data_IF_950933566370
#
_entry.id   IF_950933566370
#
_cell.length_a   1.000
_cell.length_b   1.000
_cell.length_c   1.000
_cell.angle_alpha   90.00
_cell.angle_beta   90.00
_cell.angle_gamma   90.00
#
_symmetry.space_group_name_H-M   'P 1'
#
loop_
_entity.id
_entity.type
_entity.pdbx_description
1 polymer ?
#
# COMPACT_ATOMS: atom_id res chain seq x y z
N UNK A 1 28.25 84.06 -40.13
CA UNK A 1 28.30 83.38 -39.40
C UNK A 1 27.15 82.44 -39.27
N UNK A 2 27.21 81.04 -39.91
CA UNK A 2 25.94 80.39 -39.81
C UNK A 2 26.19 79.49 -38.47
N UNK A 3 24.58 79.44 -38.17
CA UNK A 3 24.89 78.34 -36.99
C UNK A 3 24.04 77.05 -37.31
N UNK A 4 24.86 75.86 -37.31
CA UNK A 4 24.55 74.78 -37.84
C UNK A 4 23.54 74.14 -36.81
N UNK A 5 22.22 73.69 -36.74
CA UNK A 5 21.55 73.02 -35.34
C UNK A 5 21.65 71.43 -35.70
N UNK A 6 22.43 70.97 -34.92
CA UNK A 6 22.36 69.05 -34.77
C UNK A 6 21.06 68.95 -34.18
N UNK A 7 20.12 68.47 -35.15
CA UNK A 7 19.50 67.74 -34.56
C UNK A 7 19.82 66.03 -34.06
N UNK A 8 19.92 65.78 -32.76
CA UNK A 8 20.46 64.62 -32.17
C UNK A 8 18.67 63.45 -32.47
N UNK A 9 18.60 62.82 -33.25
CA UNK A 9 17.71 61.46 -33.30
C UNK A 9 17.79 60.68 -32.42
N UNK A 10 17.37 60.56 -31.22
CA UNK A 10 17.80 59.65 -30.07
C UNK A 10 16.45 58.20 -30.83
N UNK A 11 17.38 57.39 -31.34
CA UNK A 11 16.75 56.04 -31.41
C UNK A 11 16.41 55.32 -30.54
N UNK A 12 15.14 55.66 -29.58
CA UNK A 12 14.83 54.72 -28.60
C UNK A 12 14.63 53.06 -28.80
N UNK A 13 15.26 52.42 -29.16
CA UNK A 13 15.62 50.69 -29.64
C UNK A 13 14.54 49.68 -28.76
N UNK A 14 13.31 50.06 -28.59
CA UNK A 14 12.95 49.19 -27.59
C UNK A 14 13.69 47.77 -28.11
N UNK A 15 13.71 47.39 -26.91
CA UNK A 15 14.31 45.76 -27.17
C UNK A 15 12.82 45.19 -26.75
N UNK A 16 12.01 44.50 -27.25
CA UNK A 16 11.15 43.33 -26.90
C UNK A 16 11.79 42.27 -26.74
N UNK A 17 12.12 41.87 -26.24
CA UNK A 17 12.35 40.64 -25.39
C UNK A 17 11.19 39.88 -25.61
N UNK A 18 11.03 39.12 -26.94
CA UNK A 18 10.37 38.35 -27.10
C UNK A 18 10.30 37.04 -26.15
N UNK A 19 9.67 37.01 -25.33
CA UNK A 19 9.55 35.81 -24.28
C UNK A 19 9.27 34.67 -25.39
N UNK A 20 10.70 33.84 -25.30
CA UNK A 20 10.48 32.56 -26.26
C UNK A 20 9.29 32.09 -25.73
N UNK A 21 8.03 31.50 -26.47
CA UNK A 21 6.88 30.83 -25.92
C UNK A 21 7.07 29.66 -25.98
N UNK A 22 7.63 28.99 -24.47
CA UNK A 22 7.79 27.64 -24.04
C UNK A 22 6.70 26.45 -24.79
N UNK A 23 7.03 25.25 -25.17
CA UNK A 23 6.79 24.57 -25.86
C UNK A 23 4.99 24.10 -24.89
N UNK A 24 5.03 24.76 -23.58
CA UNK A 24 4.07 24.43 -22.93
C UNK A 24 3.14 25.74 -22.43
N UNK A 25 3.64 26.68 -23.36
CA UNK A 25 2.80 28.18 -22.63
C UNK A 25 1.27 28.21 -22.95
N UNK A 26 0.79 27.18 -23.70
CA UNK A 26 -0.88 27.36 -23.77
C UNK A 26 -1.24 26.47 -22.95
N UNK A 27 -0.70 25.49 -22.54
CA UNK A 27 -1.43 24.56 -21.17
C UNK A 27 -1.37 25.28 -19.89
N UNK A 28 0.11 25.86 -19.60
CA UNK A 28 0.26 27.07 -18.67
C UNK A 28 -1.03 28.25 -18.28
N UNK A 29 -1.19 28.70 -19.32
CA UNK A 29 -1.69 30.25 -19.18
C UNK A 29 -3.30 29.30 -19.00
N UNK A 30 -3.80 28.15 -19.36
CA UNK A 30 -5.19 27.89 -19.69
C UNK A 30 -5.09 27.23 -17.98
N UNK A 31 -4.41 26.30 -17.82
CA UNK A 31 -4.50 25.86 -16.34
C UNK A 31 -4.30 26.94 -15.18
N UNK A 32 -3.62 28.18 -15.18
CA UNK A 32 -3.23 29.32 -14.26
C UNK A 32 -4.75 29.84 -13.97
N UNK A 33 -5.81 29.81 -15.33
CA UNK A 33 -6.88 30.60 -15.17
C UNK A 33 -8.02 29.47 -14.76
N UNK A 34 -7.73 28.04 -13.83
CA UNK A 34 -8.84 27.50 -13.63
C UNK A 34 -9.54 28.06 -12.17
N UNK A 35 -10.93 28.31 -12.43
CA UNK A 35 -11.76 28.94 -11.49
C UNK A 35 -11.62 28.07 -9.90
N UNK A 36 -11.70 29.02 -9.12
CA UNK A 36 -11.56 28.70 -7.61
C UNK A 36 -12.25 27.75 -7.46
N UNK A 37 -13.71 27.58 -8.12
CA UNK A 37 -14.43 26.60 -7.43
C UNK A 37 -14.05 25.05 -7.65
N UNK A 38 -13.28 24.81 -8.84
CA UNK A 38 -12.86 23.67 -9.28
C UNK A 38 -11.45 23.35 -8.96
N UNK A 39 -10.68 24.20 -7.60
CA UNK A 39 -9.39 24.23 -7.48
C UNK A 39 -9.66 23.96 -5.97
N UNK A 40 -10.44 23.39 -5.19
CA UNK A 40 -10.81 23.06 -3.94
C UNK A 40 -10.74 21.58 -3.69
N UNK A 41 -10.53 20.55 -4.74
CA UNK A 41 -10.62 19.30 -4.95
C UNK A 41 -9.94 18.81 -5.84
N UNK A 42 -8.84 17.64 -5.84
CA UNK A 42 -8.29 16.98 -6.81
C UNK A 42 -9.27 16.24 -7.79
N UNK A 43 -11.02 16.04 -7.38
CA UNK A 43 -11.85 15.77 -8.16
C UNK A 43 -11.86 16.49 -8.95
N UNK A 44 -11.95 17.98 -8.70
CA UNK A 44 -12.22 18.95 -9.37
C UNK A 44 -11.05 19.71 -10.56
N UNK A 45 -10.26 19.45 -9.72
CA UNK A 45 -8.99 19.98 -10.75
C UNK A 45 -9.01 19.20 -12.14
N UNK A 46 -8.51 17.47 -11.17
CA UNK A 46 -8.81 16.46 -12.51
C UNK A 46 -10.12 16.40 -13.49
N UNK A 47 -11.23 17.22 -13.26
CA UNK A 47 -12.63 17.47 -14.16
C UNK A 47 -12.13 18.60 -14.88
N UNK A 48 -11.84 19.61 -14.61
CA UNK A 48 -11.41 20.57 -15.28
C UNK A 48 -10.36 20.45 -16.57
N UNK A 49 -9.31 19.79 -15.59
CA UNK A 49 -8.37 19.39 -16.69
C UNK A 49 -9.06 18.50 -18.32
N UNK A 50 -9.52 17.42 -17.55
CA UNK A 50 -10.03 16.37 -18.30
C UNK A 50 -10.97 17.27 -19.69
N UNK A 51 -11.67 18.07 -19.28
CA UNK A 51 -12.38 18.96 -20.30
C UNK A 51 -11.81 19.90 -21.32
N UNK A 52 -11.10 20.46 -21.13
CA UNK A 52 -9.88 21.35 -21.49
C UNK A 52 -8.83 21.04 -21.92
N UNK A 53 -8.29 20.11 -21.61
CA UNK A 53 -6.88 19.47 -22.62
C UNK A 53 -7.08 18.03 -22.74
N UNK A 54 -6.37 17.45 -24.21
CA UNK A 54 -6.83 15.98 -24.90
C UNK A 54 -6.08 15.21 -24.57
N UNK A 55 -4.92 15.13 -24.91
CA UNK A 55 -3.26 14.81 -24.91
C UNK A 55 -2.94 14.47 -23.55
N UNK A 56 -2.42 13.10 -22.99
CA UNK A 56 -1.93 12.62 -21.57
C UNK A 56 -0.96 13.47 -21.24
N UNK A 57 0.43 14.36 -22.35
CA UNK A 57 0.50 15.06 -22.52
C UNK A 57 0.61 16.38 -21.72
N UNK A 58 -0.64 17.22 -22.51
CA UNK A 58 -1.02 18.26 -21.91
C UNK A 58 -1.71 17.80 -20.87
N UNK A 59 -2.69 17.09 -20.71
CA UNK A 59 -2.69 16.84 -18.90
C UNK A 59 -2.05 16.83 -17.96
N UNK A 60 -1.11 16.12 -18.16
CA UNK A 60 -0.07 15.86 -17.41
C UNK A 60 1.02 16.79 -16.82
N UNK A 61 0.88 17.95 -17.99
CA UNK A 61 1.82 19.06 -17.56
C UNK A 61 0.67 20.15 -16.97
N UNK A 62 -0.64 20.33 -16.93
CA UNK A 62 -1.60 20.95 -16.53
C UNK A 62 -1.58 20.46 -14.99
N UNK A 63 -1.33 19.42 -14.50
CA UNK A 63 -1.04 19.34 -13.26
C UNK A 63 0.04 19.08 -12.96
N UNK A 64 1.18 19.13 -13.22
CA UNK A 64 2.69 19.89 -12.59
C UNK A 64 2.58 21.24 -12.51
N UNK A 65 2.13 21.83 -13.50
CA UNK A 65 2.02 23.66 -13.54
C UNK A 65 1.43 24.04 -12.33
N UNK A 66 0.19 23.44 -12.06
CA UNK A 66 -0.56 23.78 -11.11
C UNK A 66 -0.27 23.53 -9.85
N UNK A 67 0.24 22.01 -9.63
CA UNK A 67 0.66 21.82 -8.44
C UNK A 67 1.94 22.66 -7.76
N UNK A 68 3.13 22.91 -9.11
CA UNK A 68 4.09 23.35 -8.63
C UNK A 68 3.82 25.28 -8.29
N UNK A 69 3.03 25.62 -9.11
CA UNK A 69 2.58 27.00 -8.62
C UNK A 69 1.39 27.61 -8.03
N UNK A 70 0.93 26.58 -7.22
CA UNK A 70 -0.45 26.66 -6.25
C UNK A 70 -0.27 26.47 -4.73
N UNK A 71 1.15 25.43 -4.78
CA UNK A 71 1.47 25.03 -3.09
C UNK A 71 2.69 25.75 -3.18
N UNK A 72 3.36 26.35 -1.77
CA UNK A 72 4.05 26.62 -1.18
C UNK A 72 4.72 25.97 -0.41
N UNK A 73 6.43 25.58 -0.82
CA UNK A 73 6.77 24.47 0.24
C UNK A 73 6.92 25.11 1.72
N UNK A 74 6.43 24.55 2.66
CA UNK A 74 6.24 24.37 4.13
C UNK A 74 7.65 24.14 4.41
N UNK A 75 8.51 25.41 4.72
CA UNK A 75 10.06 25.26 5.38
C UNK A 75 9.90 24.87 6.66
N UNK A 76 9.13 25.75 7.45
CA UNK A 76 9.36 25.64 9.27
C UNK A 76 9.19 24.09 9.34
N UNK A 77 8.18 23.25 8.60
CA UNK A 77 7.78 21.58 8.97
C UNK A 77 8.38 20.53 7.79
N UNK A 78 9.38 21.24 7.20
CA UNK A 78 10.55 20.06 6.59
C UNK A 78 10.92 19.24 7.27
N UNK A 79 11.27 19.04 8.23
CA UNK A 79 12.39 18.11 8.98
C UNK A 79 11.19 16.92 9.74
N UNK A 80 10.24 17.30 10.06
CA UNK A 80 9.27 16.65 10.81
C UNK A 80 7.95 16.64 9.79
N UNK A 81 7.51 16.06 8.91
CA UNK A 81 6.29 15.81 8.51
C UNK A 81 5.26 14.84 9.53
N UNK A 82 4.05 14.98 9.55
CA UNK A 82 3.29 14.15 10.15
C UNK A 82 2.95 13.01 9.18
N UNK A 83 3.63 12.18 10.12
CA UNK A 83 3.43 10.81 9.74
C UNK A 83 1.88 10.05 9.67
N UNK A 84 1.48 10.48 10.73
CA UNK A 84 -0.32 9.79 11.37
C UNK A 84 -0.96 10.31 10.39
N UNK A 85 -0.64 11.10 9.02
CA UNK A 85 -1.96 11.45 7.98
C UNK A 85 -1.84 10.86 6.93
N UNK A 86 -3.08 10.39 7.00
CA UNK A 86 -3.49 9.73 5.65
C UNK A 86 -3.18 9.95 4.41
N UNK A 87 -3.40 9.72 3.50
CA UNK A 87 -2.86 10.10 1.70
C UNK A 87 -4.27 11.49 1.72
N UNK A 88 -5.14 11.26 1.68
CA UNK A 88 -6.25 12.03 1.71
C UNK A 88 -6.14 13.24 2.87
N UNK A 89 -5.97 12.69 4.29
CA UNK A 89 -6.13 13.80 5.30
C UNK A 89 -4.84 15.22 4.33
N UNK A 90 -3.83 14.81 4.09
CA UNK A 90 -2.59 15.27 3.41
C UNK A 90 -2.51 16.47 2.26
N UNK A 91 -3.19 15.54 0.96
CA UNK A 91 -4.38 16.36 0.30
C UNK A 91 -5.24 17.55 0.35
N UNK A 92 -6.12 16.73 1.52
CA UNK A 92 -7.43 18.13 1.88
C UNK A 92 -6.34 19.09 2.48
N UNK A 93 -5.69 18.78 3.24
CA UNK A 93 -5.02 20.10 3.99
C UNK A 93 -4.08 21.21 3.35
N UNK A 94 -3.30 20.24 2.36
CA UNK A 94 -2.50 21.05 0.90
C UNK A 94 -3.54 21.61 0.05
N UNK A 95 -4.84 21.23 -0.13
CA UNK A 95 -5.77 22.07 -1.19
C UNK A 95 -6.28 23.34 -0.24
N UNK A 96 -7.01 23.23 0.91
CA UNK A 96 -7.09 24.22 2.09
C UNK A 96 -5.69 25.25 2.00
N UNK A 97 -4.40 24.92 2.48
CA UNK A 97 -3.34 25.85 3.21
C UNK A 97 -2.63 26.71 1.85
N UNK A 98 -2.16 25.46 0.91
CA UNK A 98 -1.46 26.08 -0.81
C UNK A 98 -0.11 25.94 0.17
N UNK A 99 -0.11 24.97 1.07
CA UNK A 99 1.31 24.85 1.69
C UNK A 99 1.46 23.05 1.99
N UNK A 100 2.31 22.71 1.77
CA UNK A 100 3.10 21.13 1.85
C UNK A 100 4.92 21.47 1.69
N UNK A 101 5.19 19.96 2.16
CA UNK A 101 6.33 19.36 2.07
C UNK A 101 6.22 18.70 0.76
N UNK A 102 7.60 17.67 0.59
CA UNK A 102 7.36 16.72 -1.08
C UNK A 102 6.27 15.99 -0.87
N UNK A 103 6.26 15.33 0.19
CA UNK A 103 5.08 14.42 0.05
C UNK A 103 3.71 14.89 -0.19
N UNK A 104 3.55 16.25 0.40
CA UNK A 104 1.77 16.80 0.29
C UNK A 104 2.32 17.19 -1.49
N UNK A 105 3.26 17.41 -1.99
CA UNK A 105 2.80 17.63 -3.44
C UNK A 105 2.85 16.53 -4.32
N UNK A 106 3.56 15.47 -3.78
CA UNK A 106 3.86 14.57 -4.43
C UNK A 106 2.10 13.36 -4.64
N UNK A 107 1.46 13.51 -3.33
CA UNK A 107 0.37 13.03 -2.99
C UNK A 107 -0.77 13.86 -3.86
N UNK A 108 -0.90 15.09 -3.83
CA UNK A 108 -2.09 16.32 -4.88
C UNK A 108 -1.53 16.02 -6.53
N UNK A 109 -0.52 15.74 -6.62
CA UNK A 109 -0.43 15.12 -7.94
C UNK A 109 -0.33 13.90 -8.34
N UNK A 110 -0.28 13.37 -7.96
CA UNK A 110 -0.26 11.66 -7.73
C UNK A 110 -1.94 11.05 -8.25
N UNK A 111 -2.98 12.00 -6.70
CA UNK A 111 -4.22 11.52 -6.70
C UNK A 111 -4.89 12.63 -8.20
N UNK A 112 -4.48 13.53 -8.64
CA UNK A 112 -5.42 14.46 -9.95
C UNK A 112 -4.78 13.05 -10.85
N UNK A 113 -3.50 12.80 -11.25
CA UNK A 113 -2.97 12.03 -12.23
C UNK A 113 -3.92 10.69 -12.89
N UNK A 114 -4.23 9.84 -11.58
CA UNK A 114 -4.90 8.78 -11.38
C UNK A 114 -6.05 9.16 -11.40
N UNK A 115 -7.04 10.13 -10.85
CA UNK A 115 -8.81 10.82 -11.56
C UNK A 115 -8.28 10.53 -12.68
N UNK A 116 -7.27 11.28 -13.98
CA UNK A 116 -7.80 11.34 -15.09
C UNK A 116 -7.19 10.30 -15.68
N UNK A 117 -7.26 9.27 -14.78
CA UNK A 117 -6.48 8.05 -15.83
C UNK A 117 -5.44 7.49 -16.72
N UNK A 118 -4.61 8.80 -15.99
CA UNK A 118 -2.86 8.81 -15.76
C UNK A 118 -2.40 7.88 -14.73
N UNK A 119 -1.76 6.62 -15.13
CA UNK A 119 -1.55 5.76 -13.94
C UNK A 119 0.34 6.35 -13.98
N UNK A 120 -0.13 7.26 -12.41
CA UNK A 120 1.06 7.72 -11.61
C UNK A 120 1.10 7.40 -10.10
N UNK A 121 2.30 6.77 -9.64
CA UNK A 121 3.08 6.48 -8.61
C UNK A 121 3.63 7.40 -7.71
N UNK A 122 3.26 7.12 -6.44
CA UNK A 122 4.68 8.09 -5.66
C UNK A 122 6.07 7.34 -5.84
N UNK A 123 7.00 7.55 -5.51
CA UNK A 123 8.17 7.41 -5.30
C UNK A 123 9.06 7.85 -4.37
N UNK A 124 9.57 7.26 -3.10
CA UNK A 124 10.09 7.38 -1.96
C UNK A 124 11.39 7.11 -2.29
N UNK A 125 12.23 8.22 -1.93
CA UNK A 125 13.62 7.80 -1.61
C UNK A 125 14.61 9.10 -1.26
N UNK A 126 15.94 8.89 -2.09
CA UNK A 126 16.91 10.89 -1.13
C UNK A 126 17.40 11.15 -2.54
N UNK A 127 18.00 12.01 -2.72
CA UNK A 127 18.59 12.88 -3.35
C UNK A 127 19.54 13.45 -3.39
N UNK A 128 20.58 14.06 -4.09
CA UNK A 128 22.23 14.43 -4.42
C UNK A 128 21.57 16.08 -4.94
N UNK A 129 22.42 16.81 -4.56
CA UNK A 129 22.96 18.14 -5.06
C UNK A 129 24.00 18.33 -4.64
N UNK A 130 24.10 19.80 -5.39
CA UNK A 130 25.43 19.65 -6.28
C UNK A 130 27.29 18.93 -5.14
N UNK A 131 26.56 17.86 -5.47
CA UNK A 131 27.68 16.69 -4.97
C UNK A 131 27.45 16.04 -3.85
N UNK A 132 26.29 16.48 -2.99
CA UNK A 132 26.32 16.15 -1.37
C UNK A 132 24.97 14.91 -1.48
N UNK A 133 24.80 14.20 -0.67
CA UNK A 133 23.65 13.41 -0.42
C UNK A 133 22.62 14.12 0.30
N UNK A 134 21.37 14.68 -0.01
CA UNK A 134 20.55 15.03 0.92
C UNK A 134 20.64 14.30 2.66
N UNK A 135 19.91 15.29 3.57
CA UNK A 135 20.12 14.38 4.68
C UNK A 135 18.47 14.08 5.20
N UNK A 136 17.59 14.35 4.76
CA UNK A 136 16.09 14.10 4.84
C UNK A 136 15.09 13.60 3.11
N UNK A 137 14.91 12.13 3.65
CA UNK A 137 14.08 11.56 2.59
C UNK A 137 13.62 12.73 1.41
N UNK A 138 13.22 12.19 0.67
CA UNK A 138 12.33 12.98 -0.41
C UNK A 138 11.28 12.11 -1.32
N UNK A 139 10.35 12.84 -1.73
CA UNK A 139 9.16 12.25 -2.52
C UNK A 139 8.77 12.74 -3.58
N UNK A 140 8.59 12.09 -4.70
CA UNK A 140 7.93 12.44 -5.80
C UNK A 140 7.26 12.09 -6.46
N UNK A 141 6.96 11.83 -8.30
CA UNK A 141 5.98 11.27 -8.74
C UNK A 141 6.81 10.27 -9.98
N UNK A 142 6.26 9.62 -10.51
CA UNK A 142 6.42 8.54 -11.66
C UNK A 142 5.17 8.50 -12.44
N UNK A 143 4.94 8.42 -13.60
CA UNK A 143 3.53 8.57 -14.21
C UNK A 143 4.00 7.70 -15.92
N UNK A 144 2.97 7.07 -16.26
CA UNK A 144 3.03 6.26 -17.61
C UNK A 144 3.04 7.27 -18.26
N UNK A 145 2.93 7.87 -19.61
CA UNK A 145 2.90 8.80 -20.75
C UNK A 145 2.95 7.90 -21.89
N UNK A 146 2.35 7.82 -22.89
CA UNK A 146 2.31 6.98 -24.18
C UNK A 146 2.94 5.04 -24.53
N UNK A 147 2.50 5.10 -23.13
CA UNK A 147 3.38 3.79 -22.83
C UNK A 147 4.83 3.67 -22.17
N UNK A 148 5.20 4.76 -21.75
CA UNK A 148 6.75 5.04 -21.15
C UNK A 148 6.43 6.15 -19.97
N UNK A 149 7.15 5.23 -19.07
CA UNK A 149 7.37 6.13 -17.74
C UNK A 149 8.74 7.43 -17.71
N UNK A 150 7.68 8.16 -17.43
CA UNK A 150 8.51 9.73 -16.69
C UNK A 150 8.58 10.05 -15.42
N UNK A 151 9.52 11.08 -15.09
CA UNK A 151 9.45 11.47 -13.64
C UNK A 151 9.52 12.46 -13.49
N UNK A 152 8.61 12.79 -12.37
CA UNK A 152 7.98 14.26 -11.97
C UNK A 152 8.66 14.44 -11.19
N UNK A 153 9.15 15.93 -10.63
CA UNK A 153 9.42 16.39 -9.39
C UNK A 153 8.28 17.39 -9.16
N UNK A 154 7.25 17.65 -8.75
CA UNK A 154 6.64 19.05 -8.24
C UNK A 154 7.02 20.01 -7.50
N UNK A 155 7.52 19.20 -6.80
CA UNK A 155 8.50 20.25 -5.43
C UNK A 155 9.61 21.34 -5.72
N UNK A 156 10.84 20.66 -6.42
CA UNK A 156 11.45 20.87 -7.03
C UNK A 156 11.55 21.73 -8.35
N UNK A 157 10.15 21.23 -9.24
CA UNK A 157 9.54 21.97 -10.01
C UNK A 157 9.39 23.45 -9.76
N UNK A 158 8.67 23.31 -8.44
CA UNK A 158 8.09 24.53 -8.21
C UNK A 158 8.89 25.81 -7.74
N UNK A 159 10.27 25.40 -6.86
CA UNK A 159 11.47 25.94 -6.69
C UNK A 159 12.68 25.89 -5.53
N UNK A 160 12.64 26.97 -4.52
CA UNK A 160 13.71 26.76 -3.89
C UNK A 160 14.05 27.18 -2.64
N UNK A 161 14.60 27.10 -2.09
CA UNK A 161 14.93 27.46 -0.48
C UNK A 161 16.12 27.97 -0.74
N UNK A 162 15.90 29.42 -0.09
CA UNK A 162 17.02 30.82 -0.07
C UNK A 162 16.81 31.71 1.31
N UNK A 163 17.76 31.32 1.96
CA UNK A 163 18.03 32.02 3.53
C UNK A 163 16.49 31.45 4.13
N UNK A 164 16.52 30.17 4.34
CA UNK A 164 15.21 29.91 4.94
C UNK A 164 13.55 30.15 4.40
N UNK A 165 13.93 31.12 3.23
CA UNK A 165 12.44 31.16 2.80
C UNK A 165 12.13 30.31 1.45
N UNK A 166 11.02 29.87 1.07
CA UNK A 166 10.82 28.96 -0.28
C UNK A 166 10.79 30.62 -1.23
N UNK A 167 11.34 30.25 -2.32
CA UNK A 167 11.57 30.91 -3.06
C UNK A 167 10.89 30.44 -4.77
N UNK A 168 9.72 30.87 -4.97
CA UNK A 168 9.06 29.99 -6.30
C UNK A 168 9.81 30.36 -7.31
N UNK A 169 10.26 29.72 -8.47
CA UNK A 169 10.69 29.36 -9.79
C UNK A 169 10.41 27.98 -10.71
N UNK A 170 9.34 28.28 -10.86
CA UNK A 170 8.81 27.32 -12.23
C UNK A 170 10.18 26.71 -12.74
N UNK A 171 10.84 25.22 -12.46
CA UNK A 171 11.59 24.54 -13.23
C UNK A 171 11.49 23.26 -13.94
N UNK A 172 11.45 23.32 -15.16
CA UNK A 172 10.98 22.25 -16.75
C UNK A 172 11.76 21.34 -16.14
N UNK A 173 12.81 21.40 -16.22
CA UNK A 173 13.64 20.34 -15.33
C UNK A 173 13.42 18.92 -14.77
N UNK A 174 12.54 19.18 -13.83
CA UNK A 174 11.55 18.63 -13.16
C UNK A 174 10.04 18.26 -13.71
N UNK A 175 10.10 18.29 -14.95
CA UNK A 175 8.83 17.74 -15.96
C UNK A 175 9.31 17.09 -16.77
N UNK A 176 8.36 15.75 -16.77
CA UNK A 176 8.33 15.09 -17.89
C UNK A 176 10.10 14.22 -17.81
N UNK A 177 10.66 14.05 -17.21
CA UNK A 177 12.02 13.98 -16.95
C UNK A 177 12.27 12.19 -17.00
N UNK A 178 13.35 11.99 -18.08
CA UNK A 178 14.00 10.89 -18.38
C UNK A 178 14.11 10.24 -17.50
N UNK A 179 14.27 8.91 -16.77
CA UNK A 179 14.78 8.48 -15.98
C UNK A 179 16.16 8.10 -15.74
N UNK A 180 16.74 8.26 -16.72
CA UNK A 180 18.30 7.79 -17.41
C UNK A 180 19.09 9.01 -16.21
N UNK A 181 18.22 10.10 -16.72
CA UNK A 181 18.83 11.86 -16.58
C UNK A 181 18.48 12.25 -15.00
N UNK A 182 17.47 11.46 -14.58
CA UNK A 182 16.97 12.07 -13.30
C UNK A 182 17.75 11.18 -12.05
N UNK A 183 18.16 10.20 -12.78
CA UNK A 183 19.13 9.32 -11.43
C UNK A 183 20.28 9.76 -11.04
N UNK A 184 20.45 10.66 -12.04
CA UNK A 184 21.89 11.73 -11.49
C UNK A 184 21.74 12.63 -9.80
N UNK A 185 20.34 12.98 -9.62
CA UNK A 185 19.98 13.61 -8.61
C UNK A 185 18.84 12.47 -7.47
N UNK A 186 17.92 11.74 -8.27
CA UNK A 186 17.08 11.39 -7.07
C UNK A 186 17.37 9.98 -7.11
N UNK A 187 17.46 9.02 -6.15
CA UNK A 187 17.50 7.77 -6.00
C UNK A 187 16.57 6.90 -5.15
N UNK A 188 15.52 6.35 -5.62
CA UNK A 188 14.18 5.22 -5.04
C UNK A 188 14.90 4.60 -4.04
N UNK A 189 14.72 4.84 -2.94
CA UNK A 189 15.00 3.24 -2.12
C UNK A 189 14.64 2.33 -2.51
N UNK A 190 13.70 2.15 -3.15
CA UNK A 190 13.39 0.73 -4.02
C UNK A 190 13.70 0.73 -5.77
N UNK A 191 15.25 0.20 -5.55
CA UNK A 191 15.16 0.03 -7.03
C UNK A 191 14.73 0.08 -8.33
N UNK A 192 13.39 -0.87 -8.08
CA UNK A 192 12.54 -1.16 -9.10
C UNK A 192 11.95 0.12 -9.85
N UNK A 193 11.77 1.33 -8.58
CA UNK A 193 11.07 2.79 -9.24
C UNK A 193 12.38 3.84 -9.65
N UNK A 194 13.23 3.15 -10.21
CA UNK A 194 14.42 3.77 -11.02
C UNK A 194 13.83 3.69 -12.59
N UNK A 195 13.30 2.54 -12.74
CA UNK A 195 12.50 2.48 -14.36
C UNK A 195 13.82 2.18 -15.21
N UNK A 196 14.38 1.22 -15.13
CA UNK A 196 16.03 1.36 -15.69
C UNK A 196 16.28 -0.14 -15.71
N UNK A 197 16.46 -0.87 -17.06
CA UNK A 197 16.83 -1.73 -17.02
C UNK A 197 18.38 -2.66 -16.33
N UNK A 198 18.85 -1.48 -16.65
CA UNK A 198 20.26 -1.78 -15.42
C UNK A 198 20.69 -0.85 -14.26
N UNK A 199 19.67 -1.07 -13.06
CA UNK A 199 19.61 0.04 -11.84
C UNK A 199 20.48 -0.09 -11.40
N UNK A 200 20.90 1.82 -10.98
CA UNK A 200 22.08 2.13 -10.23
C UNK A 200 22.00 1.43 -8.76
N UNK A 201 22.99 1.21 -8.01
CA UNK A 201 23.03 0.47 -6.90
C UNK A 201 23.70 2.30 -6.12
N UNK A 202 23.01 1.70 -4.85
CA UNK A 202 23.25 3.00 -3.36
C UNK A 202 24.87 3.47 -3.94
N UNK A 203 25.81 2.31 -3.63
CA UNK A 203 27.14 2.59 -3.70
C UNK A 203 27.73 3.48 -4.94
N UNK A 204 26.99 3.01 -6.60
CA UNK A 204 27.34 3.65 -7.38
C UNK A 204 26.69 5.19 -7.61
N UNK A 205 25.59 5.49 -6.55
CA UNK A 205 25.01 6.72 -6.80
C UNK A 205 25.92 7.93 -6.21
N UNK A 206 26.44 6.67 -4.65
CA UNK A 206 27.50 7.72 -4.10
C UNK A 206 28.55 8.08 -4.93
N UNK A 207 29.23 7.49 -5.38
CA UNK A 207 30.41 7.71 -6.22
C UNK A 207 30.27 8.58 -7.51
N UNK A 208 29.02 8.27 -8.15
CA UNK A 208 29.10 9.47 -9.22
C UNK A 208 28.86 8.63 -10.12
N UNK A 209 28.99 7.72 -10.47
CA UNK A 209 28.84 6.40 -11.10
C UNK A 209 27.69 5.64 -11.68
N UNK A 210 27.30 6.59 -12.57
CA UNK A 210 25.40 6.78 -13.09
C UNK A 210 24.99 6.46 -14.05
N UNK A 211 26.21 5.99 -15.03
CA UNK A 211 26.10 5.66 -16.39
C UNK A 211 25.42 4.49 -16.65
N UNK A 212 25.16 4.28 -17.60
CA UNK A 212 24.26 3.10 -17.95
C UNK A 212 25.54 1.69 -18.43
N UNK A 213 25.70 0.92 -17.36
CA UNK A 213 26.27 -0.58 -17.38
C UNK A 213 25.70 -1.84 -17.72
N UNK A 214 25.59 -1.96 -18.68
CA UNK A 214 25.11 -3.17 -19.74
C UNK A 214 26.37 -4.44 -19.54
N UNK A 215 27.17 -4.41 -18.48
CA UNK A 215 27.84 -5.83 -17.78
C UNK A 215 27.17 -6.10 -16.83
N UNK A 216 26.11 -5.34 -16.09
CA UNK A 216 25.05 -5.78 -15.15
C UNK A 216 24.02 -6.97 -15.62
N UNK A 217 23.69 -7.20 -14.72
CA UNK A 217 22.36 -8.35 -15.31
C UNK A 217 21.28 -7.47 -15.53
N UNK A 218 20.71 -8.02 -16.47
CA UNK A 218 19.26 -7.00 -16.84
C UNK A 218 18.33 -7.27 -16.07
N UNK A 219 17.58 -6.35 -15.65
CA UNK A 219 16.39 -5.71 -14.73
C UNK A 219 15.25 -5.52 -16.12
N UNK A 220 14.29 -6.51 -16.06
CA UNK A 220 13.42 -5.59 -16.54
C UNK A 220 12.49 -5.31 -15.90
N UNK A 221 12.38 -3.81 -15.42
CA UNK A 221 11.31 -3.51 -14.75
C UNK A 221 10.41 -3.13 -15.16
N UNK A 222 9.62 -3.30 -16.30
CA UNK A 222 8.48 -3.39 -16.89
C UNK A 222 7.54 -4.32 -16.13
N UNK A 223 7.93 -5.90 -16.37
CA UNK A 223 7.71 -6.95 -15.84
C UNK A 223 7.46 -7.10 -14.42
N UNK A 224 8.97 -6.51 -13.69
CA UNK A 224 8.59 -6.31 -12.22
C UNK A 224 7.31 -5.66 -11.43
N UNK A 225 6.94 -4.10 -12.30
CA UNK A 225 6.38 -3.31 -12.12
C UNK A 225 4.88 -4.32 -12.08
N UNK A 226 4.75 -5.05 -13.66
CA UNK A 226 3.53 -5.86 -13.75
C UNK A 226 3.04 -7.03 -12.88
N UNK A 227 3.95 -7.18 -12.16
CA UNK A 227 3.99 -8.78 -11.02
C UNK A 227 3.73 -8.04 -10.04
N UNK A 228 4.27 -6.83 -9.52
CA UNK A 228 3.98 -6.02 -8.32
C UNK A 228 2.66 -5.54 -8.55
N UNK A 229 1.98 -4.83 -9.57
CA UNK A 229 0.30 -4.46 -9.77
C UNK A 229 -0.17 -5.52 -8.97
N UNK A 230 -0.21 -7.23 -9.70
CA UNK A 230 -1.19 -7.91 -9.47
C UNK A 230 -0.61 -8.22 -8.08
N UNK A 231 0.18 -8.53 -7.06
CA UNK A 231 0.58 -8.89 -6.25
C UNK A 231 -0.18 -8.51 -5.19
N UNK A 232 -0.24 -9.35 -4.35
CA UNK A 232 -1.04 -8.80 -2.59
C UNK A 232 -0.27 -7.78 -1.88
N UNK A 233 -0.85 -6.94 -1.30
CA UNK A 233 -0.16 -6.32 -0.26
C UNK A 233 1.45 -7.17 0.28
N UNK A 234 1.20 -8.21 1.41
CA UNK A 234 1.64 -8.67 1.70
C UNK A 234 3.61 -9.28 0.88
N UNK A 235 3.07 -9.60 -0.22
CA UNK A 235 4.40 -9.81 -1.58
C UNK A 235 4.85 -8.60 -1.78
N UNK A 236 4.00 -7.21 -2.49
CA UNK A 236 4.59 -6.05 -2.34
C UNK A 236 5.36 -5.38 -1.65
N UNK A 237 5.11 -5.66 -0.29
CA UNK A 237 6.04 -5.06 1.14
C UNK A 237 7.10 -5.93 1.34
N UNK A 238 7.33 -7.01 1.07
CA UNK A 238 8.09 -8.08 0.90
C UNK A 238 8.91 -8.13 -0.19
N UNK A 239 8.91 -8.02 -1.05
CA UNK A 239 9.58 -8.05 -2.13
C UNK A 239 9.90 -6.28 -1.91
N UNK A 240 9.72 -5.78 -2.13
CA UNK A 240 10.37 -4.21 -1.75
C UNK A 240 11.18 -4.16 -0.87
N UNK A 241 10.77 -4.65 0.09
CA UNK A 241 12.32 -4.46 1.60
C UNK A 241 13.15 -5.70 0.90
N UNK A 242 12.83 -6.89 0.15
CA UNK A 242 14.39 -7.46 -0.17
C UNK A 242 15.14 -6.73 -1.61
N UNK A 243 14.53 -6.18 -2.21
CA UNK A 243 15.27 -5.17 -3.07
C UNK A 243 16.33 -3.60 -2.61
N UNK A 244 15.33 -3.44 -1.59
CA UNK A 244 15.95 -1.89 -0.77
C UNK A 244 17.51 -3.05 0.40
N UNK A 245 17.18 -4.38 0.79
CA UNK A 245 17.92 -5.06 1.02
C UNK A 245 19.01 -5.38 0.63
N UNK A 246 19.15 -5.75 -0.90
CA UNK A 246 19.85 -5.94 -1.60
C UNK A 246 20.64 -5.18 -2.51
N UNK A 247 20.22 -3.74 -2.43
CA UNK A 247 20.77 -2.85 -3.33
C UNK A 247 21.75 -2.08 -1.77
N UNK A 248 21.62 -2.52 -0.38
CA UNK A 248 22.54 -1.61 0.46
C UNK A 248 22.45 -0.46 1.34
N UNK A 249 22.74 -0.58 2.36
CA UNK A 249 21.99 0.16 3.34
C UNK A 249 23.57 1.26 3.34
N UNK A 250 23.71 2.46 2.72
CA UNK A 250 24.43 3.93 2.29
C UNK A 250 24.01 5.04 3.73
N UNK A 251 23.13 4.83 3.87
CA UNK A 251 22.88 5.84 4.60
C UNK A 251 21.27 5.39 5.71
N UNK A 252 21.37 5.98 6.75
CA UNK A 252 20.59 6.26 7.92
C UNK A 252 18.85 5.77 7.14
N UNK A 253 18.73 6.67 6.39
CA UNK A 253 17.32 6.76 5.36
C UNK A 253 16.79 5.21 4.89
N UNK A 254 17.64 4.91 3.99
CA UNK A 254 17.80 4.03 3.63
C UNK A 254 17.16 2.45 4.52
N UNK A 255 17.74 2.53 6.47
CA UNK A 255 17.90 1.71 6.68
C UNK A 255 16.15 1.92 7.37
N UNK A 256 15.88 3.41 7.32
CA UNK A 256 14.72 3.42 8.33
C UNK A 256 13.56 3.40 7.38
N UNK A 257 13.60 3.52 5.99
CA UNK A 257 12.83 3.48 5.10
C UNK A 257 12.42 1.66 4.91
N UNK A 258 13.68 0.92 4.48
CA UNK A 258 13.38 -0.81 5.34
C UNK A 258 12.83 -0.88 6.13
N UNK A 259 13.22 -0.51 7.45
CA UNK A 259 12.41 -1.18 8.44
C UNK A 259 10.99 -0.81 8.45
N UNK A 260 10.77 0.26 7.82
CA UNK A 260 9.12 0.99 8.18
C UNK A 260 8.66 -0.24 6.87
N UNK A 261 8.60 -0.61 6.07
CA UNK A 261 8.45 -1.37 4.76
C UNK A 261 8.64 -2.81 6.08
N UNK A 262 9.57 -3.46 6.34
CA UNK A 262 9.57 -4.62 7.54
C UNK A 262 8.36 -4.44 8.38
N UNK A 263 8.17 -3.36 9.16
CA UNK A 263 7.14 -3.25 10.29
C UNK A 263 5.44 -3.12 9.53
N UNK A 264 5.35 -2.55 8.19
CA UNK A 264 4.11 -2.50 7.30
C UNK A 264 3.63 -4.39 7.21
N UNK A 265 4.47 -4.40 6.84
CA UNK A 265 4.86 -6.32 6.42
C UNK A 265 4.43 -7.38 7.51
N UNK A 266 5.10 -6.77 8.63
CA UNK A 266 4.74 -7.40 10.01
C UNK A 266 3.14 -7.13 10.28
N UNK A 267 2.82 -6.12 10.32
CA UNK A 267 1.28 -5.63 10.63
C UNK A 267 0.04 -6.33 9.89
N UNK A 268 1.02 -6.43 8.11
CA UNK A 268 -0.38 -7.00 7.51
C UNK A 268 -0.27 -8.67 7.64
N UNK A 269 0.83 -9.33 8.15
CA UNK A 269 0.93 -10.51 8.62
C UNK A 269 0.06 -11.16 10.09
N UNK A 270 -0.04 -9.88 10.72
CA UNK A 270 -0.61 -10.02 11.96
C UNK A 270 -1.88 -10.35 12.15
N UNK A 271 -2.82 -8.93 11.02
CA UNK A 271 -3.76 -8.84 10.86
C UNK A 271 -4.15 -10.49 10.21
N UNK A 272 -4.06 -10.40 9.17
CA UNK A 272 -4.32 -12.04 8.54
C UNK A 272 -4.36 -12.90 9.72
N UNK A 273 -3.35 -12.87 10.66
CA UNK A 273 -3.35 -14.15 11.64
C UNK A 273 -4.43 -14.36 12.48
N UNK A 274 -4.93 -12.88 12.61
CA UNK A 274 -5.74 -12.33 13.72
C UNK A 274 -7.51 -12.67 12.86
N UNK A 275 -7.34 -12.78 11.60
CA UNK A 275 -8.66 -12.74 11.00
C UNK A 275 -8.73 -14.47 10.52
N UNK A 276 -7.80 -14.95 10.79
CA UNK A 276 -8.03 -16.48 10.83
C UNK A 276 -8.23 -16.96 12.05
N UNK A 277 -7.52 -16.61 12.98
CA UNK A 277 -7.74 -17.19 14.10
C UNK A 277 -9.38 -16.56 14.47
N UNK A 278 -10.06 -15.67 13.97
CA UNK A 278 -11.42 -15.71 14.37
C UNK A 278 -12.54 -16.41 14.05
N UNK A 279 -11.88 -16.46 12.09
CA UNK A 279 -12.82 -17.79 11.47
C UNK A 279 -12.54 -19.28 12.34
N UNK A 280 -11.32 -19.69 13.01
CA UNK A 280 -11.09 -20.83 13.58
C UNK A 280 -12.30 -20.70 14.94
N UNK A 281 -12.32 -19.69 15.93
CA UNK A 281 -13.14 -19.66 16.89
C UNK A 281 -14.92 -19.65 16.50
N UNK A 282 -15.36 -19.20 15.30
CA UNK A 282 -16.43 -18.91 14.98
C UNK A 282 -17.01 -20.35 14.58
N UNK A 283 -16.29 -21.36 13.57
CA UNK A 283 -16.06 -22.61 13.34
C UNK A 283 -16.14 -23.33 14.74
N UNK A 284 -15.40 -23.43 15.87
CA UNK A 284 -15.49 -24.15 16.76
C UNK A 284 -16.91 -23.88 17.81
N UNK A 285 -17.17 -22.46 17.77
CA UNK A 285 -18.10 -22.34 18.27
C UNK A 285 -19.74 -23.23 17.83
N UNK A 286 -19.90 -22.81 16.49
CA UNK A 286 -20.90 -23.56 15.55
C UNK A 286 -20.88 -25.32 16.35
N UNK A 287 -19.23 -25.68 15.86
CA UNK A 287 -18.77 -26.96 15.86
C UNK A 287 -19.58 -27.93 17.25
N UNK A 288 -19.20 -26.73 18.74
CA UNK A 288 -19.61 -26.69 19.96
C UNK A 288 -21.30 -26.93 20.18
N UNK A 289 -21.83 -25.89 19.83
CA UNK A 289 -23.53 -25.74 19.59
C UNK A 289 -24.16 -27.08 18.90
N UNK A 290 -23.54 -27.90 17.52
CA UNK A 290 -23.76 -29.43 16.78
C UNK A 290 -23.48 -29.82 18.05
N UNK A 291 -22.43 -29.72 18.48
CA UNK A 291 -22.03 -31.47 19.54
C UNK A 291 -22.89 -31.11 20.94
N UNK A 292 -23.53 -29.83 21.29
CA UNK A 292 -24.63 -29.94 22.50
C UNK A 292 -25.58 -30.21 21.90
N UNK A 293 -26.11 -29.94 20.55
CA UNK A 293 -27.62 -30.68 20.02
C UNK A 293 -27.30 -32.13 19.90
N UNK A 294 -26.34 -32.67 19.74
CA UNK A 294 -26.46 -34.30 19.59
C UNK A 294 -26.55 -34.58 21.12
N UNK A 295 -26.06 -34.27 22.01
CA UNK A 295 -25.46 -34.51 23.56
C UNK A 295 -27.34 -34.52 24.12
N UNK A 296 -27.88 -33.27 24.12
CA UNK A 296 -29.28 -33.52 24.38
C UNK A 296 -29.80 -34.57 23.80
N UNK A 297 -29.76 -34.49 22.26
CA UNK A 297 -30.86 -35.71 21.63
C UNK A 297 -30.10 -37.14 22.39
N UNK A 298 -28.92 -37.49 22.44
CA UNK A 298 -28.64 -38.77 23.03
C UNK A 298 -29.27 -38.77 24.42
N UNK A 299 -29.30 -37.84 25.07
CA UNK A 299 -29.76 -37.83 26.55
C UNK A 299 -31.30 -38.73 26.25
N UNK A 300 -31.98 -37.61 25.42
CA UNK A 300 -33.15 -37.89 25.21
C UNK A 300 -33.68 -39.09 24.46
N UNK A 301 -32.36 -40.05 24.71
CA UNK A 301 -33.09 -41.49 23.91
C UNK A 301 -33.14 -41.20 22.80
N UNK A 302 -32.54 -40.61 21.75
CA UNK A 302 -32.12 -40.63 20.30
C UNK A 302 -34.29 -40.30 19.81
N UNK A 303 -34.78 -39.65 21.20
CA UNK A 303 -36.68 -39.30 20.43
C UNK A 303 -36.14 -37.74 20.35
N UNK A 304 -37.16 -37.35 18.76
CA UNK A 304 -37.71 -38.11 18.58
C UNK A 304 -36.89 -38.96 17.32
N UNK A 305 -37.09 -40.17 16.69
CA UNK A 305 -36.55 -41.22 15.91
C UNK A 305 -35.79 -40.68 14.77
N UNK A 306 -34.93 -40.60 14.34
CA UNK A 306 -34.30 -40.36 13.11
C UNK A 306 -33.93 -41.49 12.80
N UNK A 307 -33.41 -40.85 11.24
CA UNK A 307 -32.53 -42.12 10.45
C UNK A 307 -31.21 -42.66 11.23
N UNK A 308 -30.76 -43.84 10.52
CA UNK A 308 -29.43 -44.43 11.54
C UNK A 308 -28.47 -43.12 10.43
N UNK A 309 -28.37 -42.73 9.87
CA UNK A 309 -27.87 -41.94 8.76
C UNK A 309 -28.18 -40.40 9.75
N UNK A 310 -28.90 -40.25 9.99
CA UNK A 310 -29.22 -39.26 10.12
C UNK A 310 -28.37 -38.39 11.57
N UNK A 311 -28.87 -39.83 12.34
CA UNK A 311 -27.77 -40.02 14.05
C UNK A 311 -26.31 -39.84 13.66
N UNK A 312 -26.12 -40.82 12.65
CA UNK A 312 -24.43 -40.64 12.38
C UNK A 312 -23.87 -39.62 12.08
N UNK A 313 -24.86 -38.33 11.14
CA UNK A 313 -24.12 -37.37 10.56
C UNK A 313 -24.57 -36.34 11.71
N UNK A 314 -25.23 -36.17 12.70
CA UNK A 314 -25.46 -35.44 13.98
C UNK A 314 -24.13 -35.40 14.93
N UNK A 315 -23.31 -36.63 14.42
CA UNK A 315 -22.42 -36.59 15.54
C UNK A 315 -20.97 -36.42 15.33
N UNK A 316 -20.77 -36.83 13.74
CA UNK A 316 -19.01 -36.39 12.41
C UNK A 316 -19.41 -35.51 12.18
N UNK A 317 -20.42 -34.49 11.91
CA UNK A 317 -20.66 -33.12 11.43
C UNK A 317 -19.62 -32.34 12.80
N UNK A 318 -20.24 -32.31 13.65
CA UNK A 318 -19.16 -31.15 14.98
C UNK A 318 -18.07 -32.07 14.97
N UNK A 319 -17.76 -33.44 14.62
CA UNK A 319 -16.27 -33.96 14.92
C UNK A 319 -15.32 -33.91 14.09
N UNK A 320 -15.85 -33.94 12.65
CA UNK A 320 -15.06 -33.04 11.38
C UNK A 320 -14.63 -31.70 11.29
N UNK A 321 -15.78 -30.65 12.04
CA UNK A 321 -15.38 -29.16 12.20
C UNK A 321 -14.62 -29.45 13.41
N UNK A 322 -15.00 -29.59 14.56
CA UNK A 322 -13.46 -29.62 15.76
C UNK A 322 -11.92 -30.07 14.98
N UNK A 323 -12.18 -31.19 14.28
CA UNK A 323 -10.92 -31.56 13.83
C UNK A 323 -9.81 -30.57 12.67
N UNK A 324 -11.01 -29.58 12.34
CA UNK A 324 -10.20 -28.84 11.36
C UNK A 324 -10.20 -27.97 11.83
N UNK A 325 -10.51 -27.49 13.06
CA UNK A 325 -10.07 -26.17 13.71
C UNK A 325 -8.72 -26.62 14.34
N UNK A 326 -9.03 -28.15 14.95
CA UNK A 326 -7.62 -28.28 15.39
C UNK A 326 -6.33 -28.33 14.20
N UNK A 327 -6.62 -28.52 12.79
CA UNK A 327 -5.61 -28.52 12.49
C UNK A 327 -5.12 -27.03 11.75
N UNK A 328 -5.90 -26.23 11.79
CA UNK A 328 -6.27 -24.58 11.16
C UNK A 328 -5.06 -23.71 12.70
N UNK A 329 -5.64 -24.41 13.86
CA UNK A 329 -4.61 -23.75 14.60
C UNK A 329 -3.57 -23.54 15.13
N UNK A 330 -3.35 -25.04 14.81
CA UNK A 330 -1.71 -25.53 14.83
C UNK A 330 -0.70 -24.91 13.25
N UNK A 331 -1.45 -24.15 12.36
CA UNK A 331 -0.95 -24.14 11.18
C UNK A 331 -0.51 -22.01 11.26
N UNK A 332 -1.32 -21.51 12.43
CA UNK A 332 -1.22 -20.16 12.36
C UNK A 332 0.30 -19.73 13.10
N UNK A 333 0.73 -19.29 12.14
CA UNK A 333 2.42 -18.79 12.94
C UNK A 333 1.71 -16.59 12.49
N UNK A 334 2.70 -16.24 13.67
CA UNK A 334 2.98 -14.78 13.74
C UNK A 334 1.87 -13.98 13.96
N UNK A 335 0.84 -14.44 15.23
CA UNK A 335 -0.49 -13.87 16.03
C UNK A 335 0.04 -12.78 16.73
N UNK A 336 1.34 -12.44 16.88
CA UNK A 336 1.49 -11.36 17.88
C UNK A 336 1.51 -12.36 19.58
N UNK A 337 2.07 -11.62 20.40
CA UNK A 337 2.90 -11.89 21.50
C UNK A 337 1.79 -12.43 22.53
N UNK A 338 0.86 -10.80 22.23
CA UNK A 338 -0.21 -10.61 22.84
C UNK A 338 -1.36 -11.61 22.94
N UNK A 339 -1.53 -12.49 22.26
CA UNK A 339 -2.31 -14.07 21.76
C UNK A 339 -2.11 -14.94 21.99
N UNK A 340 -0.92 -14.81 22.51
CA UNK A 340 -0.65 -16.34 23.01
C UNK A 340 -1.24 -17.01 24.00
N UNK A 341 -1.42 -16.57 24.89
CA UNK A 341 -2.62 -17.40 26.07
C UNK A 341 -3.90 -17.87 25.66
N UNK A 342 -4.82 -16.60 24.80
CA UNK A 342 -5.97 -17.13 24.20
C UNK A 342 -5.78 -18.15 23.35
N UNK A 343 -4.81 -18.30 22.37
CA UNK A 343 -4.41 -18.97 21.05
C UNK A 343 -4.51 -20.47 22.09
N UNK A 344 -3.54 -20.55 23.83
CA UNK A 344 -3.65 -21.53 23.79
C UNK A 344 -4.73 -22.53 24.61
N UNK A 345 -5.46 -21.56 25.38
CA UNK A 345 -6.81 -21.56 25.58
C UNK A 345 -8.19 -22.31 24.57
N UNK A 346 -7.97 -21.54 23.51
CA UNK A 346 -8.77 -22.15 22.47
C UNK A 346 -8.12 -23.53 21.43
N UNK A 347 -6.53 -23.87 21.44
CA UNK A 347 -6.04 -25.03 21.27
C UNK A 347 -6.84 -25.82 22.55
N UNK A 348 -6.87 -25.98 23.97
CA UNK A 348 -7.30 -26.54 24.81
C UNK A 348 -8.96 -27.09 24.76
N UNK A 349 -9.60 -26.17 24.45
CA UNK A 349 -11.46 -25.86 24.58
C UNK A 349 -11.40 -26.69 23.40
N UNK A 350 -10.52 -26.77 21.87
CA UNK A 350 -10.39 -27.79 20.52
C UNK A 350 -10.43 -28.92 21.21
N UNK A 351 -9.39 -29.51 21.80
CA UNK A 351 -8.59 -30.91 22.10
C UNK A 351 -9.88 -31.27 22.97
N UNK A 352 -10.79 -30.67 24.07
CA UNK A 352 -11.29 -30.99 25.07
C UNK A 352 -12.40 -31.70 24.40
N UNK A 353 -13.07 -30.46 23.45
CA UNK A 353 -14.09 -31.04 23.04
C UNK A 353 -14.32 -32.56 21.98
N UNK A 354 -13.05 -32.29 20.91
CA UNK A 354 -12.74 -33.31 20.48
C UNK A 354 -12.67 -34.46 21.24
N UNK A 355 -12.00 -34.91 22.11
CA UNK A 355 -12.17 -36.02 22.95
C UNK A 355 -13.76 -36.59 23.01
N UNK A 356 -14.27 -35.66 23.27
CA UNK A 356 -15.71 -35.45 23.60
C UNK A 356 -16.64 -36.37 22.67
N UNK A 357 -16.29 -35.36 21.29
CA UNK A 357 -17.05 -35.87 20.40
C UNK A 357 -16.49 -37.11 20.05
N UNK A 358 -15.38 -37.69 19.99
CA UNK A 358 -14.72 -38.80 19.76
C UNK A 358 -15.45 -39.91 20.60
N UNK A 359 -15.35 -39.95 21.54
CA UNK A 359 -16.08 -40.76 22.46
C UNK A 359 -17.88 -40.92 22.50
N UNK A 360 -18.73 -39.59 22.20
CA UNK A 360 -19.89 -40.11 21.34
C UNK A 360 -20.53 -40.51 19.95
N UNK A 361 -19.28 -40.51 18.98
CA UNK A 361 -19.03 -40.81 17.69
C UNK A 361 -19.24 -42.27 18.09
N UNK A 362 -17.69 -42.93 18.82
CA UNK A 362 -17.11 -44.22 19.01
C UNK A 362 -18.62 -45.29 19.54
N UNK A 363 -19.84 -43.86 20.62
CA UNK A 363 -20.86 -45.15 21.11
C UNK A 363 -21.55 -45.05 20.11
N UNK A 364 -21.78 -43.90 18.96
CA UNK A 364 -23.05 -44.24 18.29
C UNK A 364 -22.39 -45.41 16.65
N UNK A 365 -21.19 -45.45 16.92
CA UNK A 365 -21.05 -46.41 15.81
C UNK A 365 -21.46 -47.91 16.80
N UNK A 366 -21.26 -48.42 18.30
CA UNK A 366 -21.66 -49.09 18.60
C UNK A 366 -23.11 -49.55 18.87
N UNK A 367 -23.95 -48.20 19.10
CA UNK A 367 -25.26 -48.11 19.15
C UNK A 367 -26.13 -48.75 17.59
N UNK A 368 -25.45 -48.18 16.67
CA UNK A 368 -25.89 -48.60 14.92
C UNK A 368 -25.84 -49.72 14.81
N UNK A 369 -24.45 -50.22 15.07
CA UNK A 369 -24.12 -51.88 15.12
C UNK A 369 -25.14 -52.97 15.81
N UNK A 370 -26.05 -52.72 16.73
CA UNK A 370 -26.87 -53.64 17.05
C UNK A 370 -28.38 -53.28 16.51
N UNK A 371 -29.02 -54.59 17.21
CA UNK A 371 -30.66 -54.52 16.79
C UNK A 371 -31.63 -53.45 17.20
N UNK A 372 -32.89 -53.28 16.31
CA UNK A 372 -33.13 -52.45 17.18
C UNK A 372 -33.95 -53.16 18.72
N UNK A 373 -33.86 -53.82 19.24
CA UNK A 373 -34.18 -54.48 20.60
C UNK A 373 -32.91 -53.93 21.84
N UNK A 374 -32.19 -54.60 21.01
CA UNK A 374 -30.71 -54.57 22.10
C UNK A 374 -30.63 -52.99 21.98
N UNK A 375 -30.54 -52.11 20.89
CA UNK A 375 -30.37 -50.51 20.94
C UNK A 375 -31.30 -49.94 22.20
N UNK A 376 -32.36 -50.39 22.72
CA UNK A 376 -33.16 -49.93 23.75
C UNK A 376 -32.57 -50.38 25.35
N UNK A 377 -31.87 -51.53 25.16
CA UNK A 377 -31.38 -51.51 26.87
C UNK A 377 -29.89 -50.44 26.80
N UNK A 378 -29.66 -50.16 25.91
CA UNK A 378 -28.03 -49.29 25.90
C UNK A 378 -28.34 -48.03 26.65
N UNK A 379 -29.74 -47.71 26.58
CA UNK A 379 -30.00 -46.30 27.96
C UNK A 379 -30.33 -47.00 29.13
N UNK A 380 -30.49 -48.28 29.44
CA UNK A 380 -31.27 -48.91 30.71
C UNK A 380 -30.08 -48.84 32.04
N UNK A 381 -29.67 -48.35 32.92
CA UNK A 381 -29.07 -48.08 33.66
C UNK A 381 -29.16 -49.44 34.16
N UNK A 382 -28.51 -50.76 34.26
CA UNK A 382 -28.69 -51.85 34.94
C UNK A 382 -28.07 -52.25 36.16
N UNK A 383 -29.03 -52.41 37.06
CA UNK A 383 -28.67 -52.21 38.55
C UNK A 383 -29.14 -53.33 39.26
N UNK A 384 -28.05 -54.48 39.34
CA UNK A 384 -28.57 -55.69 40.32
C UNK A 384 -28.49 -55.20 42.06
N UNK A 385 -30.04 -55.19 42.31
CA UNK A 385 -29.77 -55.66 44.14
C UNK A 385 -29.88 -53.71 44.05
N UNK A 386 -30.25 -52.66 43.31
CA UNK A 386 -29.62 -51.50 43.17
C UNK A 386 -28.17 -50.50 43.36
N UNK A 387 -27.50 -51.69 43.20
CA UNK A 387 -25.95 -51.58 43.06
C UNK A 387 -25.98 -51.20 41.40
N UNK A 388 -25.28 -49.84 40.54
CA UNK A 388 -24.65 -49.64 39.84
C UNK A 388 -23.80 -50.76 39.08
N UNK A 389 -23.85 -51.31 37.99
CA UNK A 389 -22.78 -52.03 37.03
C UNK A 389 -22.38 -50.73 36.19
N UNK A 390 -21.52 -50.78 36.75
CA UNK A 390 -20.70 -49.75 35.54
C UNK A 390 -20.37 -50.24 34.21
#
# INVERSE_FOLDING_TARGET
MRKILYCMFLLLSVLSVAQTKTAYSDVDTKIAKIPVEWSTSTTGIAKFITDNFKTDTEKIRAVFYWTATNISYDVPNMFAPNQLESPQEKIEKTLKTKKGVCIHYAEVFNDISNKMGIKCRIIEGYTKQNGSIATIAHAWCAAKIENKWYVFDPTWGAGGIMNGKFIRKLNNFYFKAEPSKIIASHMPFDYMWQFLNYPVTNAEFYGGKIQLDKTKKYFDFEKEIALYDNASENDQLFESAARIEKNGFKNAMILEYYNLKKKQWNAVMQNAAVDKLNTIVAELNEAVLQLNDFIMYRNNKFKPAFSDEKISQMIQTPREKLAKCQNDIFKLVMVGSENTSNINSIKKNIAQNLILADEHASFVKEYLSKSKLVRKTMFSKISWFGIPLN
#
